data_IF_494902836433
#
_entry.id   IF_494902836433
#
_cell.length_a   1.000
_cell.length_b   1.000
_cell.length_c   1.000
_cell.angle_alpha   90.00
_cell.angle_beta   90.00
_cell.angle_gamma   90.00
#
_symmetry.space_group_name_H-M   'P 1'
#
loop_
_entity.id
_entity.type
_entity.pdbx_description
1 polymer ?
#
# COMPACT_ATOMS: atom_id res chain seq x y z
N UNK A 1 -24.48 5.10 25.60
CA UNK A 1 -23.21 4.10 25.30
C UNK A 1 -21.98 5.24 24.65
N UNK A 2 -20.55 4.91 25.33
CA UNK A 2 -19.50 5.62 24.58
C UNK A 2 -18.81 4.92 23.48
N UNK A 3 -18.89 5.72 22.49
CA UNK A 3 -18.95 5.08 20.49
C UNK A 3 -18.05 3.92 20.70
N UNK A 4 -17.09 3.61 21.24
CA UNK A 4 -16.49 2.16 21.33
C UNK A 4 -16.63 1.29 22.19
N UNK A 5 -17.46 1.70 23.26
CA UNK A 5 -17.64 0.28 23.95
C UNK A 5 -19.16 -0.58 23.83
N UNK A 6 -19.01 -0.15 22.79
CA UNK A 6 -20.77 -0.69 22.21
C UNK A 6 -20.39 -2.04 21.00
N UNK A 7 -18.60 -1.51 21.02
CA UNK A 7 -18.46 -2.58 19.62
C UNK A 7 -17.96 -4.26 19.91
N UNK A 8 -18.19 -5.57 19.52
CA UNK A 8 -17.18 -6.36 19.34
C UNK A 8 -16.94 -7.00 18.31
N UNK A 9 -15.98 -7.65 18.36
CA UNK A 9 -15.36 -8.13 17.16
C UNK A 9 -15.72 -9.92 16.90
N UNK A 10 -16.25 -10.44 15.78
CA UNK A 10 -16.72 -11.67 15.61
C UNK A 10 -15.79 -12.07 14.73
N UNK A 11 -15.64 -13.04 14.82
CA UNK A 11 -15.21 -13.92 13.09
C UNK A 11 -15.96 -14.86 12.58
N UNK A 12 -15.89 -15.04 11.18
CA UNK A 12 -16.77 -16.12 11.09
C UNK A 12 -16.26 -16.59 9.72
N UNK A 13 -16.75 -18.08 8.93
CA UNK A 13 -16.28 -18.52 7.78
C UNK A 13 -17.01 -17.78 6.51
N UNK A 14 -16.72 -17.62 5.89
CA UNK A 14 -17.30 -17.01 4.46
C UNK A 14 -18.01 -17.86 3.48
N UNK A 15 -17.75 -18.95 3.50
CA UNK A 15 -18.99 -20.43 3.03
C UNK A 15 -19.43 -20.72 3.85
N UNK A 16 -20.11 -20.28 4.06
CA UNK A 16 -21.71 -20.63 5.29
C UNK A 16 -22.65 -20.03 4.98
N UNK A 17 -23.85 -20.33 5.26
CA UNK A 17 -25.40 -20.36 5.17
C UNK A 17 -25.84 -18.93 5.27
N UNK A 18 -26.65 -17.80 4.48
CA UNK A 18 -26.33 -16.74 4.70
C UNK A 18 -25.27 -15.84 4.50
N UNK A 19 -24.14 -15.80 3.57
CA UNK A 19 -22.94 -15.17 3.22
C UNK A 19 -23.03 -15.11 2.10
N UNK A 20 -23.27 -14.24 1.06
CA UNK A 20 -23.24 -14.33 -0.41
C UNK A 20 -21.85 -13.44 -0.64
N UNK A 21 -20.92 -13.46 -1.30
CA UNK A 21 -19.89 -13.00 -2.20
C UNK A 21 -19.88 -12.74 -3.57
N UNK A 22 -20.07 -10.79 -3.60
CA UNK A 22 -19.68 -11.06 -4.84
C UNK A 22 -18.59 -9.85 -5.46
N UNK A 23 -17.89 -10.63 -6.13
CA UNK A 23 -16.50 -9.98 -6.89
C UNK A 23 -16.40 -9.21 -6.96
N UNK A 24 -15.84 -8.18 -6.90
CA UNK A 24 -15.53 -6.33 -7.52
C UNK A 24 -13.80 -6.33 -8.30
N UNK A 25 -14.14 -6.54 -9.45
CA UNK A 25 -13.17 -5.78 -10.81
C UNK A 25 -12.64 -4.19 -10.63
N UNK A 26 -11.63 -4.37 -10.35
CA UNK A 26 -10.54 -2.98 -9.93
C UNK A 26 -10.66 -2.90 -12.00
N UNK A 27 -10.17 -1.02 -11.38
CA UNK A 27 -9.92 -0.37 -12.95
C UNK A 27 -9.37 -1.11 -14.22
N UNK A 28 -8.32 -1.78 -13.50
CA UNK A 28 -7.47 -3.00 -14.02
C UNK A 28 -7.67 -4.08 -14.50
N UNK A 29 -8.75 -4.28 -14.42
CA UNK A 29 -9.47 -5.53 -14.78
C UNK A 29 -9.64 -6.87 -13.63
N UNK A 30 -8.88 -6.63 -12.65
CA UNK A 30 -8.28 -7.73 -11.82
C UNK A 30 -9.51 -7.68 -10.66
N UNK A 31 -9.60 -9.03 -10.45
CA UNK A 31 -10.80 -9.41 -8.98
C UNK A 31 -10.20 -8.92 -7.92
N UNK A 32 -9.85 -8.14 -6.94
CA UNK A 32 -9.10 -8.09 -6.15
C UNK A 32 -10.05 -7.63 -4.09
N UNK A 33 -11.22 -7.44 -4.47
CA UNK A 33 -12.00 -6.98 -3.53
C UNK A 33 -13.48 -7.48 -3.71
N UNK A 34 -14.28 -7.63 -2.39
CA UNK A 34 -15.77 -7.98 -2.65
C UNK A 34 -16.71 -7.71 -1.50
N UNK A 35 -18.01 -7.38 -2.40
CA UNK A 35 -18.79 -7.15 -1.70
C UNK A 35 -19.63 -8.60 -0.51
N UNK A 36 -19.83 -8.22 0.79
CA UNK A 36 -20.03 -9.28 1.48
C UNK A 36 -21.53 -9.08 2.18
N UNK A 37 -22.56 -9.76 1.50
CA UNK A 37 -23.67 -9.77 1.91
C UNK A 37 -24.00 -10.55 3.15
N UNK A 38 -24.28 -10.34 4.44
CA UNK A 38 -25.14 -11.11 5.64
C UNK A 38 -26.62 -11.18 5.70
N UNK A 39 -26.97 -12.61 5.57
CA UNK A 39 -28.40 -12.33 5.62
C UNK A 39 -28.59 -13.41 6.76
N UNK A 40 -29.24 -13.18 8.20
CA UNK A 40 -29.87 -14.12 8.95
C UNK A 40 -28.35 -15.46 9.42
N UNK A 41 -27.09 -14.75 9.44
CA UNK A 41 -25.82 -15.33 9.52
C UNK A 41 -25.64 -15.85 11.24
N UNK A 42 -25.68 -17.58 11.44
CA UNK A 42 -25.63 -17.58 12.82
C UNK A 42 -24.20 -18.07 12.61
N UNK A 43 -23.71 -17.16 13.79
CA UNK A 43 -22.10 -17.74 14.15
C UNK A 43 -22.57 -18.12 16.01
N UNK A 44 -21.52 -19.06 16.17
CA UNK A 44 -21.41 -19.34 17.65
C UNK A 44 -20.85 -18.14 18.35
N UNK A 45 -20.86 -18.04 19.71
CA UNK A 45 -20.61 -17.07 20.20
C UNK A 45 -19.28 -17.23 20.97
N UNK A 46 -18.85 -18.24 20.77
CA UNK A 46 -17.22 -18.77 21.08
C UNK A 46 -16.44 -17.88 20.35
N UNK A 47 -16.57 -17.38 19.00
CA UNK A 47 -16.23 -16.84 17.74
C UNK A 47 -15.90 -15.41 18.02
N UNK A 48 -16.64 -14.90 19.52
CA UNK A 48 -16.10 -13.60 19.49
C UNK A 48 -14.79 -13.75 20.23
N UNK A 49 -14.11 -12.36 19.42
CA UNK A 49 -12.56 -12.03 20.25
C UNK A 49 -12.75 -11.27 21.51
N UNK A 50 -12.03 -11.70 22.53
CA UNK A 50 -11.95 -10.84 23.80
C UNK A 50 -13.77 -10.77 24.10
N UNK A 51 -13.71 -10.09 25.39
CA UNK A 51 -14.81 -9.50 26.07
C UNK A 51 -15.75 -8.94 25.27
N UNK A 52 -17.13 -8.78 25.60
CA UNK A 52 -18.03 -7.74 24.48
C UNK A 52 -17.50 -6.11 24.99
N UNK A 53 -17.61 -5.60 24.03
CA UNK A 53 -17.24 -4.36 24.18
C UNK A 53 -15.69 -3.52 23.73
N UNK A 54 -15.13 -4.49 23.37
CA UNK A 54 -13.83 -4.57 23.69
C UNK A 54 -13.23 -4.83 21.98
N UNK A 55 -13.80 -4.84 20.77
CA UNK A 55 -14.29 -5.02 19.74
C UNK A 55 -12.93 -3.55 19.00
N UNK A 56 -13.62 -2.76 19.23
CA UNK A 56 -12.44 -1.10 18.51
C UNK A 56 -11.06 -1.73 19.10
N UNK A 57 -10.81 -1.92 20.44
CA UNK A 57 -9.80 -1.88 21.13
C UNK A 57 -8.84 -3.15 20.42
N UNK A 58 -9.52 -3.82 19.50
CA UNK A 58 -9.01 -5.27 19.28
C UNK A 58 -8.87 -5.07 17.54
N UNK A 59 -9.24 -4.23 17.25
CA UNK A 59 -9.65 -3.46 15.76
C UNK A 59 -8.43 -2.77 15.74
N UNK A 60 -8.39 -1.83 16.89
CA UNK A 60 -6.78 -0.92 16.61
C UNK A 60 -5.48 -1.50 17.55
N UNK A 61 -5.28 -2.40 18.03
CA UNK A 61 -4.06 -3.25 18.43
C UNK A 61 -3.87 -3.77 16.95
N UNK A 62 -4.80 -4.19 15.83
CA UNK A 62 -4.25 -4.88 15.02
C UNK A 62 -3.97 -4.10 13.74
N UNK A 63 -4.62 -2.92 13.46
CA UNK A 63 -3.96 -1.70 12.76
C UNK A 63 -2.90 -1.28 13.29
N UNK A 64 -2.51 -1.18 14.66
CA UNK A 64 -1.17 -1.17 15.23
C UNK A 64 0.21 -1.62 14.56
N UNK A 65 -0.32 -3.33 14.06
CA UNK A 65 0.54 -3.95 14.25
C UNK A 65 0.80 -3.97 12.73
N UNK A 66 -0.43 -3.74 12.28
CA UNK A 66 -0.07 -3.53 10.35
C UNK A 66 1.02 -2.55 10.24
N UNK A 67 0.56 -1.22 10.82
CA UNK A 67 1.28 -0.25 11.01
C UNK A 67 2.97 -0.24 10.65
N UNK A 68 3.43 -1.11 12.30
CA UNK A 68 4.49 -1.49 12.53
C UNK A 68 4.83 -2.45 11.24
N UNK A 69 4.52 -3.25 10.59
CA UNK A 69 5.07 -4.69 9.68
C UNK A 69 4.92 -3.51 8.15
N UNK A 70 4.32 -2.32 8.14
CA UNK A 70 4.11 -1.69 7.62
C UNK A 70 5.66 -1.24 6.49
N UNK A 71 6.31 -1.47 6.98
CA UNK A 71 7.74 -1.31 6.33
C UNK A 71 7.52 -2.08 5.07
N UNK A 72 6.85 -1.78 4.08
CA UNK A 72 7.11 -2.13 2.72
C UNK A 72 8.85 -2.65 2.22
N UNK A 73 8.82 -3.66 1.85
CA UNK A 73 10.13 -3.98 1.29
C UNK A 73 10.76 -3.11 0.11
N UNK A 74 12.20 -2.75 0.59
CA UNK A 74 12.95 -1.60 -0.33
C UNK A 74 13.13 -1.92 -1.28
N UNK A 75 13.72 -3.61 -1.41
CA UNK A 75 13.93 -3.99 -2.47
C UNK A 75 12.78 -4.11 -3.65
N UNK A 76 11.50 -4.00 -3.42
CA UNK A 76 10.27 -3.46 -4.44
C UNK A 76 11.31 -2.09 -5.12
N UNK A 77 11.01 -1.02 -4.55
CA UNK A 77 11.25 0.35 -5.12
C UNK A 77 12.61 0.11 -6.01
N UNK A 78 13.69 -0.32 -5.19
CA UNK A 78 15.20 -0.64 -5.56
C UNK A 78 14.91 -1.37 -7.28
N UNK A 79 14.12 -2.16 -7.10
CA UNK A 79 14.06 -3.07 -8.41
C UNK A 79 13.67 -2.70 -9.38
N UNK A 80 11.93 -1.27 -9.03
CA UNK A 80 11.35 -0.38 -9.80
C UNK A 80 12.37 0.37 -10.72
N UNK A 81 12.86 0.59 -9.70
CA UNK A 81 14.13 2.10 -10.13
C UNK A 81 15.14 1.80 -10.91
N UNK A 82 15.94 0.57 -10.79
CA UNK A 82 16.68 -0.09 -11.49
C UNK A 82 15.69 -0.36 -13.14
N UNK A 83 14.48 -0.88 -13.22
CA UNK A 83 13.71 -1.15 -14.43
C UNK A 83 13.70 0.28 -15.20
N UNK A 84 13.21 0.95 -13.87
CA UNK A 84 13.03 2.65 -14.33
C UNK A 84 14.27 3.55 -15.33
N UNK A 85 15.93 2.64 -14.98
CA UNK A 85 16.82 3.67 -16.01
C UNK A 85 17.36 2.40 -16.61
N UNK A 86 16.87 1.30 -17.04
CA UNK A 86 16.96 0.16 -17.70
C UNK A 86 15.82 0.70 -19.39
N UNK A 87 14.72 0.91 -18.78
CA UNK A 87 13.94 1.83 -19.45
C UNK A 87 14.40 3.54 -20.05
N UNK A 88 14.76 3.76 -19.32
CA UNK A 88 15.58 5.11 -19.76
C UNK A 88 16.22 4.85 -21.03
N UNK A 89 17.68 3.88 -20.22
CA UNK A 89 18.68 3.71 -21.44
C UNK A 89 18.11 3.50 -22.30
N UNK A 90 16.91 2.66 -22.94
CA UNK A 90 16.46 1.92 -24.07
C UNK A 90 15.91 3.34 -24.57
N UNK A 91 15.42 4.32 -24.05
CA UNK A 91 14.53 4.96 -25.16
C UNK A 91 15.05 6.89 -25.15
N UNK A 92 16.38 6.96 -24.38
CA UNK A 92 16.55 8.08 -23.82
C UNK A 92 16.74 8.95 -25.59
N UNK A 93 17.34 8.71 -26.44
CA UNK A 93 17.19 8.94 -28.18
C UNK A 93 15.76 9.17 -28.58
N UNK A 94 14.95 9.03 -28.03
CA UNK A 94 13.20 9.80 -28.24
C UNK A 94 12.10 10.01 -27.26
N UNK A 95 12.85 9.70 -26.11
CA UNK A 95 12.07 10.49 -24.69
C UNK A 95 12.24 11.89 -24.52
N UNK A 96 11.47 12.95 -24.03
CA UNK A 96 11.87 14.04 -23.58
C UNK A 96 13.44 13.98 -22.45
N UNK A 97 14.61 14.56 -22.57
CA UNK A 97 15.52 14.53 -22.03
C UNK A 97 15.36 15.02 -20.38
N UNK A 98 14.31 15.63 -20.45
CA UNK A 98 13.78 16.52 -19.01
C UNK A 98 13.84 15.44 -18.13
N UNK A 99 13.34 13.97 -18.45
CA UNK A 99 12.55 13.06 -17.77
C UNK A 99 14.23 12.37 -17.18
N UNK A 100 14.98 12.67 -17.32
CA UNK A 100 16.32 11.97 -16.95
C UNK A 100 16.10 12.52 -15.33
N UNK A 101 16.05 13.58 -14.89
CA UNK A 101 16.46 13.86 -13.90
C UNK A 101 15.30 13.14 -13.01
N UNK A 102 14.13 13.03 -13.41
CA UNK A 102 13.11 12.34 -12.70
C UNK A 102 13.64 10.88 -12.56
N UNK A 103 14.02 9.92 -13.37
CA UNK A 103 14.77 8.99 -13.40
C UNK A 103 15.19 8.50 -12.23
N UNK A 104 16.66 10.04 -12.17
CA UNK A 104 17.60 9.81 -10.97
C UNK A 104 16.85 10.06 -9.93
N UNK A 105 16.09 10.88 -9.81
CA UNK A 105 15.26 11.20 -8.47
C UNK A 105 14.44 9.81 -7.97
N UNK A 106 14.18 9.20 -8.86
CA UNK A 106 13.41 8.15 -8.73
C UNK A 106 14.40 6.64 -8.09
N UNK A 107 15.45 6.63 -8.59
CA UNK A 107 16.34 5.94 -8.17
C UNK A 107 17.59 6.59 -6.44
N UNK A 108 17.56 8.03 -6.64
CA UNK A 108 17.60 8.44 -5.18
C UNK A 108 16.75 8.34 -3.89
N UNK A 109 15.08 8.27 -4.22
CA UNK A 109 14.28 7.99 -3.42
C UNK A 109 14.06 6.91 -3.23
N UNK A 110 14.37 5.70 -3.78
CA UNK A 110 14.33 4.59 -3.59
C UNK A 110 15.28 4.44 -2.37
N UNK A 111 16.57 4.72 -2.92
CA UNK A 111 17.54 4.20 -1.89
C UNK A 111 17.66 4.77 -0.99
N UNK A 112 16.80 6.19 -0.72
CA UNK A 112 16.64 6.94 0.63
C UNK A 112 15.73 6.27 1.00
N UNK A 113 14.29 5.83 0.69
CA UNK A 113 13.68 4.68 1.52
C UNK A 113 14.43 3.60 2.18
N UNK A 114 15.05 2.83 1.18
CA UNK A 114 16.09 1.68 2.03
C UNK A 114 16.43 1.94 2.80
N UNK A 115 16.83 3.24 3.21
CA UNK A 115 18.27 3.54 4.09
C UNK A 115 17.54 3.55 5.48
N UNK A 116 16.42 4.44 5.37
CA UNK A 116 15.19 4.83 6.44
C UNK A 116 14.45 3.32 6.86
N UNK A 117 14.60 2.56 5.97
CA UNK A 117 13.69 1.47 6.45
C UNK A 117 14.92 0.76 7.35
N UNK A 118 15.99 0.51 7.01
CA UNK A 118 17.08 -0.12 7.66
C UNK A 118 17.18 0.66 9.24
N UNK A 119 17.83 1.83 9.42
CA UNK A 119 17.90 2.55 10.30
C UNK A 119 16.17 2.26 11.46
N UNK A 120 15.24 2.50 10.52
CA UNK A 120 13.83 1.90 11.35
C UNK A 120 14.12 0.74 12.12
N UNK A 121 13.98 -0.71 11.28
CA UNK A 121 14.38 -1.65 11.52
C UNK A 121 15.74 -1.97 12.73
N UNK A 122 16.64 -1.07 12.49
CA UNK A 122 17.42 -1.20 13.85
C UNK A 122 17.37 -0.90 14.66
N UNK A 123 16.21 0.93 15.04
CA UNK A 123 15.62 0.82 16.12
C UNK A 123 14.65 -0.01 16.58
N UNK A 124 14.49 -0.42 16.21
CA UNK A 124 13.11 -1.91 16.95
C UNK A 124 13.53 -2.68 17.62
N UNK A 125 14.99 -3.36 16.68
CA UNK A 125 15.68 -4.38 17.30
C UNK A 125 16.08 -4.16 18.72
N UNK A 126 16.76 -2.69 19.09
CA UNK A 126 17.12 -1.86 19.66
C UNK A 126 16.05 -1.45 21.08
N UNK A 127 14.70 -2.21 20.72
CA UNK A 127 13.99 -1.92 21.48
C UNK A 127 12.71 -0.71 21.36
N UNK A 128 12.84 0.50 20.48
CA UNK A 128 12.59 1.51 20.64
C UNK A 128 10.89 1.04 19.51
N UNK A 129 10.09 1.80 20.17
CA UNK A 129 8.94 1.42 19.67
C UNK A 129 8.19 2.66 18.66
N UNK A 130 7.74 1.96 17.51
CA UNK A 130 7.40 2.66 16.06
C UNK A 130 6.60 4.00 16.49
N UNK A 131 7.28 5.44 16.26
CA UNK A 131 5.97 6.32 16.35
C UNK A 131 5.68 7.51 15.08
N UNK A 132 5.21 8.61 15.32
CA UNK A 132 4.70 9.46 13.98
C UNK A 132 5.69 8.94 12.57
N UNK A 133 7.24 9.00 12.77
CA UNK A 133 7.65 8.36 11.67
C UNK A 133 7.30 7.27 10.78
N UNK A 134 6.51 6.11 11.40
CA UNK A 134 5.91 5.54 10.49
C UNK A 134 4.56 5.96 9.39
N UNK A 135 4.57 7.17 9.77
CA UNK A 135 3.30 8.18 9.03
C UNK A 135 3.89 8.69 7.83
N UNK A 136 5.50 8.84 8.41
CA UNK A 136 6.15 10.12 7.44
C UNK A 136 6.80 8.68 6.04
N UNK A 137 6.89 7.39 6.29
CA UNK A 137 7.60 6.56 5.95
C UNK A 137 6.35 5.82 4.62
N UNK A 138 5.04 6.06 5.03
CA UNK A 138 3.68 5.59 4.07
C UNK A 138 3.56 6.77 3.23
N UNK A 139 3.44 8.12 3.53
CA UNK A 139 3.32 8.64 2.64
C UNK A 139 4.59 8.92 1.55
N UNK A 140 5.67 8.95 2.52
CA UNK A 140 6.80 8.98 1.52
C UNK A 140 6.89 7.51 0.55
N UNK A 141 6.46 6.75 0.85
CA UNK A 141 6.58 5.47 -0.44
C UNK A 141 5.78 5.35 -1.29
N UNK A 142 4.40 6.14 -0.76
CA UNK A 142 2.85 5.84 -1.35
C UNK A 142 2.97 7.19 -2.81
N UNK A 143 3.89 8.69 -2.43
CA UNK A 143 3.57 9.08 -3.19
C UNK A 143 5.22 8.95 -4.43
N UNK A 144 6.41 8.58 -3.77
CA UNK A 144 7.34 8.12 -4.45
C UNK A 144 6.54 6.44 -5.94
N UNK A 145 6.20 5.85 -5.03
CA UNK A 145 5.72 5.19 -6.09
C UNK A 145 4.87 5.14 -7.35
N UNK A 146 3.64 6.32 -6.61
CA UNK A 146 3.17 6.59 -8.01
C UNK A 146 4.28 7.62 -9.09
N UNK A 147 5.12 8.25 -8.37
CA UNK A 147 5.96 9.24 -9.01
C UNK A 147 7.12 8.70 -9.80
N UNK A 148 7.77 7.80 -9.90
CA UNK A 148 8.40 6.49 -10.81
C UNK A 148 7.50 6.02 -11.95
N UNK A 149 6.71 5.16 -11.19
CA UNK A 149 5.40 4.75 -12.60
C UNK A 149 4.94 5.83 -13.22
N UNK A 150 4.26 7.24 -12.79
CA UNK A 150 4.69 8.28 -14.35
C UNK A 150 5.50 8.43 -15.25
N UNK A 151 6.57 8.72 -14.26
CA UNK A 151 8.23 8.85 -15.10
C UNK A 151 8.13 7.97 -16.13
N UNK A 152 8.01 6.33 -15.97
CA UNK A 152 8.15 5.49 -16.96
C UNK A 152 7.30 5.92 -17.85
N UNK A 153 5.91 5.69 -17.31
CA UNK A 153 4.55 6.05 -18.76
C UNK A 153 4.93 7.62 -19.41
N UNK A 154 6.13 8.70 -18.82
CA UNK A 154 5.73 9.73 -19.93
C UNK A 154 7.21 8.83 -20.88
N UNK A 155 8.23 8.40 -20.22
CA UNK A 155 9.50 8.11 -20.95
C UNK A 155 8.60 6.97 -22.12
N UNK A 156 7.37 6.00 -21.92
CA UNK A 156 6.82 5.33 -23.09
C UNK A 156 5.98 5.98 -23.59
N UNK A 157 5.43 7.09 -23.79
CA UNK A 157 4.56 7.97 -24.50
C UNK A 157 3.71 6.84 -24.84
N UNK A 158 2.85 7.19 -26.35
CA UNK A 158 1.78 6.66 -26.25
C UNK A 158 2.06 4.88 -26.61
N UNK A 159 3.22 4.60 -26.15
CA UNK A 159 3.46 2.68 -26.27
C UNK A 159 2.78 2.51 -24.47
N UNK A 160 2.72 3.59 -23.40
CA UNK A 160 2.21 2.65 -22.40
C UNK A 160 0.78 2.34 -22.39
N UNK A 161 0.14 2.69 -23.61
CA UNK A 161 -1.57 1.87 -23.45
C UNK A 161 -1.72 0.66 -24.22
N UNK A 162 -0.13 0.47 -24.80
CA UNK A 162 -0.24 -0.73 -25.64
C UNK A 162 -0.07 -1.96 -24.60
N UNK A 163 -0.36 -3.16 -24.39
CA UNK A 163 -0.52 -4.65 -23.71
C UNK A 163 1.35 -4.88 -23.40
N UNK A 164 1.96 -5.00 -22.44
CA UNK A 164 3.27 -5.43 -22.65
C UNK A 164 3.59 -6.40 -23.24
N UNK A 165 5.02 -7.05 -23.67
CA UNK A 165 5.02 -8.39 -24.33
C UNK A 165 5.35 -9.19 -22.95
N UNK A 166 5.16 -10.51 -23.41
CA UNK A 166 5.49 -11.53 -22.29
C UNK A 166 6.93 -11.05 -21.78
N UNK A 167 6.44 -11.37 -20.86
CA UNK A 167 7.65 -10.88 -20.06
C UNK A 167 8.44 -10.27 -19.39
N UNK A 168 8.22 -8.94 -19.83
CA UNK A 168 8.73 -7.43 -19.31
C UNK A 168 7.91 -7.02 -18.64
N UNK A 169 7.94 -5.56 -18.00
CA UNK A 169 7.67 -4.85 -16.88
C UNK A 169 5.75 -4.09 -17.51
N UNK A 170 5.31 -4.75 -16.82
CA UNK A 170 3.57 -3.39 -16.91
C UNK A 170 3.60 -2.53 -16.24
N UNK A 171 4.02 -1.51 -16.95
CA UNK A 171 4.30 -0.04 -15.86
C UNK A 171 3.00 0.34 -15.88
N UNK A 172 2.06 0.30 -16.80
CA UNK A 172 0.62 1.28 -16.41
C UNK A 172 -0.38 -0.23 -15.63
N UNK A 173 -0.03 -1.09 -15.15
CA UNK A 173 -0.75 -1.97 -14.25
C UNK A 173 -0.25 -1.51 -13.22
N UNK A 174 1.16 -1.83 -13.19
CA UNK A 174 1.87 -1.61 -11.58
C UNK A 174 1.67 0.58 -11.54
N UNK A 175 1.23 1.35 -12.39
CA UNK A 175 0.92 2.84 -12.19
C UNK A 175 -0.39 2.36 -11.16
N UNK A 176 -1.64 1.68 -11.90
CA UNK A 176 -2.79 2.08 -11.31
C UNK A 176 -3.00 1.43 -10.17
N UNK A 177 -1.48 0.39 -9.97
CA UNK A 177 -1.72 -0.32 -8.38
C UNK A 177 -1.22 0.72 -7.49
N UNK A 178 -0.08 1.76 -8.23
CA UNK A 178 0.50 2.53 -7.21
C UNK A 178 -0.94 3.90 -6.94
N UNK A 179 -1.47 4.14 -7.63
CA UNK A 179 -2.46 5.09 -6.78
C UNK A 179 -3.34 4.91 -6.01
N UNK A 180 -3.08 3.41 -5.36
CA UNK A 180 -4.19 2.77 -4.09
C UNK A 180 -3.20 3.51 -2.94
N UNK A 181 -1.74 3.72 -2.69
CA UNK A 181 -0.89 4.13 -2.12
C UNK A 181 -1.29 4.94 -1.31
N UNK A 182 -1.90 6.31 -1.66
CA UNK A 182 -1.94 7.21 -0.64
C UNK A 182 -3.38 6.68 0.17
N UNK A 183 -4.26 6.36 -0.30
CA UNK A 183 -5.34 5.54 0.16
C UNK A 183 -5.62 4.81 0.81
N UNK A 184 -5.37 3.31 0.89
CA UNK A 184 -5.18 2.14 1.61
C UNK A 184 -3.83 2.14 2.79
N UNK A 185 -4.46 1.36 4.02
CA UNK A 185 -3.48 1.49 5.59
C UNK A 185 -3.36 2.90 5.67
N UNK A 186 -4.40 4.03 5.97
CA UNK A 186 -5.44 5.18 6.33
C UNK A 186 -4.70 6.19 5.35
N UNK A 187 -5.10 6.72 4.68
CA UNK A 187 -4.72 8.19 4.03
C UNK A 187 -3.83 8.93 4.16
N UNK A 188 -3.19 9.36 3.13
CA UNK A 188 -1.94 10.19 2.85
C UNK A 188 -2.60 11.53 4.19
N UNK A 189 -3.45 11.88 4.09
CA UNK A 189 -4.14 13.01 4.92
C UNK A 189 -4.19 12.82 6.10
N UNK A 190 -4.79 11.51 6.75
CA UNK A 190 -5.00 10.78 8.14
C UNK A 190 -3.56 10.45 8.73
N UNK A 191 -2.68 10.39 7.79
CA UNK A 191 -0.66 10.10 8.24
C UNK A 191 -0.40 11.63 8.46
N UNK A 192 -0.59 12.57 7.64
CA UNK A 192 -0.30 14.10 7.55
C UNK A 192 -0.92 14.13 9.16
N UNK A 193 -2.00 14.48 9.68
CA UNK A 193 -2.75 14.47 10.75
C UNK A 193 -2.25 13.56 11.94
N UNK A 194 -1.90 12.30 12.12
CA UNK A 194 -0.84 12.00 13.03
C UNK A 194 0.28 12.34 12.88
N UNK A 195 1.28 12.89 12.13
CA UNK A 195 1.99 13.40 12.36
C UNK A 195 2.23 15.21 12.91
N UNK A 196 0.98 16.07 12.95
CA UNK A 196 0.75 17.04 13.24
C UNK A 196 0.29 17.27 14.94
N UNK A 197 -0.24 16.05 15.32
CA UNK A 197 -0.53 16.44 16.72
C UNK A 197 0.20 15.29 17.68
N UNK A 198 1.02 15.11 17.11
CA UNK A 198 1.94 14.24 18.01
C UNK A 198 3.45 14.71 17.95
#
# INVERSE_FOLDING_TARGET
SERHKGMSLIFFKLDQPGVTRNPIRKINGHVGFAEIFLEDVRVPAFNRLGDEGQGWHICMATAGFERGLMLRSPARYQVAAAALADLWQARKESADPALEADVVRAFMNAEAYALNIYQTASRLIAGAKIGPEASTNKIFWSEMDIHLHQTALAILGAGAELLPEPGTHDWLDDYIFALAGPIYAGSNEIQRNIIAER
#
